data_IF_139827120490
#
_entry.id   IF_139827120490
#
_cell.length_a   1.000
_cell.length_b   1.000
_cell.length_c   1.000
_cell.angle_alpha   90.00
_cell.angle_beta   90.00
_cell.angle_gamma   90.00
#
_symmetry.space_group_name_H-M   'P 1'
#
loop_
_entity.id
_entity.type
_entity.pdbx_description
1 polymer ?
#
# COMPACT_ATOMS: atom_id res chain seq x y z
N UNK A 1 11.18 -22.03 -20.81
CA UNK A 1 10.36 -20.91 -20.74
C UNK A 1 10.58 -19.94 -20.28
N UNK A 2 10.78 -18.76 -21.04
CA UNK A 2 11.14 -17.58 -20.40
C UNK A 2 10.35 -16.91 -19.34
N UNK A 3 10.86 -16.71 -18.44
CA UNK A 3 9.00 -16.20 -17.34
C UNK A 3 9.36 -14.56 -17.43
N UNK A 4 8.39 -14.31 -18.13
CA UNK A 4 8.00 -13.02 -18.73
C UNK A 4 7.70 -12.03 -17.51
N UNK A 5 9.14 -11.48 -16.79
CA UNK A 5 8.84 -10.81 -15.42
C UNK A 5 7.49 -9.85 -15.97
N UNK A 6 6.66 -9.60 -15.22
CA UNK A 6 5.31 -8.89 -15.53
C UNK A 6 5.91 -7.89 -14.44
N UNK A 7 6.39 -6.62 -15.89
CA UNK A 7 6.62 -5.48 -15.30
C UNK A 7 5.96 -4.65 -14.19
N UNK A 8 7.38 -4.87 -12.83
CA UNK A 8 6.54 -4.14 -11.34
C UNK A 8 5.66 -2.87 -12.00
N UNK A 9 4.54 -3.25 -10.93
CA UNK A 9 3.38 -1.73 -11.32
C UNK A 9 3.49 -0.87 -10.14
N UNK A 10 4.10 0.34 -10.56
CA UNK A 10 4.44 1.14 -9.60
C UNK A 10 3.44 2.58 -9.41
N UNK A 11 2.76 2.74 -8.39
CA UNK A 11 1.60 4.08 -8.74
C UNK A 11 1.99 4.27 -6.84
N UNK A 12 1.53 5.44 -7.30
CA UNK A 12 0.97 6.28 -5.76
C UNK A 12 -0.47 6.55 -5.19
N UNK A 13 -0.61 6.25 -3.69
CA UNK A 13 -2.40 6.50 -3.20
C UNK A 13 -1.98 8.00 -2.04
N UNK A 14 -2.92 8.39 -2.40
CA UNK A 14 -3.10 9.52 -1.02
C UNK A 14 -4.53 8.93 -0.51
N UNK A 15 -4.34 9.48 0.91
CA UNK A 15 -5.90 9.22 1.66
C UNK A 15 -6.35 10.50 1.68
N UNK A 16 -7.59 10.72 1.70
CA UNK A 16 -8.05 11.82 1.63
C UNK A 16 -8.56 12.82 2.73
N UNK A 17 -8.95 11.54 4.24
CA UNK A 17 -9.09 11.74 5.05
C UNK A 17 -8.72 10.55 6.32
N UNK A 18 -7.83 11.44 7.47
CA UNK A 18 -6.98 10.79 8.38
C UNK A 18 -8.06 9.65 9.20
N UNK A 19 -7.62 8.69 9.22
CA UNK A 19 -8.64 7.43 10.04
C UNK A 19 -9.94 6.77 9.25
N UNK A 20 -9.80 6.97 7.82
CA UNK A 20 -10.29 6.64 6.71
C UNK A 20 -9.73 5.73 5.87
N UNK A 21 -9.64 4.44 6.44
CA UNK A 21 -8.51 3.54 5.47
C UNK A 21 -8.98 3.50 4.11
N UNK A 22 -8.53 3.72 2.84
CA UNK A 22 -8.77 4.01 1.85
C UNK A 22 -7.51 2.46 0.91
N UNK A 23 -8.31 1.75 -0.42
CA UNK A 23 -8.08 0.75 -0.65
C UNK A 23 -6.55 1.57 -1.38
N UNK A 24 -5.84 0.40 -1.60
CA UNK A 24 -4.20 1.33 -2.41
C UNK A 24 -4.43 1.21 -3.43
N UNK A 25 -5.41 -0.04 -4.30
CA UNK A 25 -5.86 -0.09 -5.63
C UNK A 25 -7.14 -0.89 -5.70
N UNK A 26 -8.07 -0.53 -6.91
CA UNK A 26 -9.42 -1.63 -7.18
C UNK A 26 -8.83 -2.08 -7.88
N UNK A 27 -7.89 -2.75 -8.47
CA UNK A 27 -7.27 -3.22 -10.04
C UNK A 27 -7.12 -4.59 -9.35
N UNK A 28 -7.47 -5.81 -10.09
CA UNK A 28 -7.17 -6.80 -9.40
C UNK A 28 -5.46 -6.73 -10.10
N UNK A 29 -4.44 -7.04 -9.70
CA UNK A 29 -3.26 -7.74 -10.05
C UNK A 29 -2.89 -8.91 -9.32
N UNK A 30 -2.68 -9.49 -10.62
CA UNK A 30 -1.53 -10.95 -9.99
C UNK A 30 -0.32 -10.89 -9.45
N UNK A 31 0.22 -11.03 -8.16
CA UNK A 31 1.52 -10.26 -8.18
C UNK A 31 1.81 -11.29 -6.88
N UNK A 32 3.39 -11.22 -6.84
CA UNK A 32 4.15 -12.11 -5.54
C UNK A 32 3.85 -11.25 -4.16
N UNK A 33 4.57 -9.71 -4.41
CA UNK A 33 4.38 -8.74 -2.98
C UNK A 33 4.15 -7.43 -3.76
N UNK A 34 4.22 -7.30 -2.16
CA UNK A 34 4.07 -5.74 -2.68
C UNK A 34 4.71 -4.41 -2.00
N UNK A 35 5.64 -3.69 -1.97
CA UNK A 35 6.24 -2.98 -1.28
C UNK A 35 5.37 -1.65 -1.42
N UNK A 36 5.54 -1.37 0.29
CA UNK A 36 4.26 0.38 0.20
C UNK A 36 5.25 1.06 1.19
N UNK A 37 5.68 2.27 0.54
CA UNK A 37 6.47 3.19 1.35
C UNK A 37 5.86 4.72 0.93
N UNK A 38 5.62 5.21 2.64
CA UNK A 38 5.33 6.70 3.02
C UNK A 38 6.12 7.51 1.91
N UNK A 39 5.24 8.70 1.38
CA UNK A 39 5.55 9.83 0.31
C UNK A 39 6.26 10.35 1.22
N UNK A 40 7.47 10.80 0.89
CA UNK A 40 8.42 12.09 1.74
C UNK A 40 7.85 13.17 1.80
N UNK A 41 6.62 13.35 1.26
CA UNK A 41 6.09 14.82 2.09
C UNK A 41 5.44 14.34 3.05
N UNK A 42 5.19 13.20 3.74
CA UNK A 42 4.39 12.74 5.13
C UNK A 42 5.17 13.53 6.11
N UNK A 43 4.47 13.97 6.87
CA UNK A 43 4.60 14.18 8.22
C UNK A 43 3.88 13.03 9.56
N UNK A 44 3.18 12.50 9.12
CA UNK A 44 2.28 11.55 10.12
C UNK A 44 2.81 10.32 9.75
N UNK A 45 2.55 9.33 10.42
CA UNK A 45 2.53 7.41 9.98
C UNK A 45 1.09 7.14 9.36
N UNK A 46 2.43 6.58 8.26
CA UNK A 46 1.12 5.77 7.30
C UNK A 46 1.37 4.54 8.00
N UNK A 47 -0.60 3.67 7.48
CA UNK A 47 -0.48 2.59 8.32
C UNK A 47 -1.04 1.83 6.98
N UNK A 48 -0.88 0.12 7.32
CA UNK A 48 -1.50 -0.67 6.49
C UNK A 48 -2.33 -1.13 6.82
N UNK A 49 -3.67 -1.58 6.40
CA UNK A 49 -4.96 -2.61 6.99
C UNK A 49 -4.84 -3.37 6.07
N UNK A 50 -4.75 -4.64 6.44
CA UNK A 50 -5.38 -5.97 5.72
C UNK A 50 -6.62 -6.07 5.64
N UNK A 51 -7.43 -6.27 4.35
CA UNK A 51 -8.76 -6.39 4.45
C UNK A 51 -9.31 -7.49 5.12
N UNK A 52 -8.45 -8.48 5.74
CA UNK A 52 -8.74 -10.09 6.08
C UNK A 52 -8.83 -9.67 7.67
N UNK A 53 -8.25 -8.25 8.67
CA UNK A 53 -8.57 -7.89 9.46
C UNK A 53 -8.68 -6.14 9.48
N UNK A 54 -9.93 -6.16 9.23
CA UNK A 54 -9.26 -4.17 9.04
C UNK A 54 -9.56 -3.56 10.66
N UNK A 55 -9.21 -4.57 11.66
CA UNK A 55 -9.48 -3.72 12.78
C UNK A 55 -7.23 -3.75 13.22
N UNK A 56 -6.66 -3.74 12.78
CA UNK A 56 -5.59 -4.02 12.72
C UNK A 56 -4.74 -3.02 11.24
N UNK A 57 -4.21 -2.02 12.13
CA UNK A 57 -3.50 -0.95 11.95
C UNK A 57 -1.88 -1.13 11.65
N UNK A 58 -1.07 -1.53 10.69
CA UNK A 58 0.69 -1.76 10.33
C UNK A 58 1.24 -0.45 10.33
N UNK A 59 1.81 0.24 11.43
CA UNK A 59 2.65 1.12 11.08
C UNK A 59 3.41 1.09 10.11
N UNK A 60 3.64 1.80 8.81
CA UNK A 60 4.87 1.58 8.00
C UNK A 60 6.08 2.18 8.61
N UNK A 61 7.31 2.02 8.94
CA UNK A 61 8.42 2.66 8.55
C UNK A 61 8.41 3.64 7.73
N UNK A 62 9.64 4.73 7.63
CA UNK A 62 10.52 5.69 6.98
C UNK A 62 10.90 4.82 5.36
N UNK A 63 10.91 3.92 5.74
CA UNK A 63 11.91 2.59 4.56
C UNK A 63 10.83 1.70 3.85
N UNK A 64 9.72 1.91 4.14
CA UNK A 64 8.43 0.93 4.02
C UNK A 64 8.47 -0.04 4.39
N UNK A 65 7.27 -1.16 3.81
CA UNK A 65 7.26 -2.45 4.47
C UNK A 65 6.96 -3.34 3.20
N UNK A 66 7.41 -4.80 2.65
CA UNK A 66 7.12 -5.67 1.79
C UNK A 66 6.38 -6.38 2.66
N UNK A 67 5.01 -6.57 1.96
CA UNK A 67 4.01 -7.87 2.07
C UNK A 67 4.07 -8.90 1.12
N UNK A 68 4.36 -9.74 1.69
CA UNK A 68 3.81 -11.04 0.48
C UNK A 68 2.51 -11.13 0.20
N UNK A 69 1.71 -10.80 -0.83
CA UNK A 69 0.41 -10.65 -1.32
C UNK A 69 -0.15 -11.01 -2.35
N UNK A 70 -0.88 -11.72 -2.67
CA UNK A 70 -1.03 -12.39 -4.55
C UNK A 70 -1.64 -11.15 -4.96
N UNK A 71 -2.87 -10.55 -4.48
CA UNK A 71 -4.01 -8.94 -4.82
C UNK A 71 -3.71 -7.96 -4.05
N UNK A 72 -3.42 -6.82 -4.45
CA UNK A 72 -2.66 -6.09 -4.13
C UNK A 72 -4.31 -5.00 -3.54
N UNK A 73 -5.25 -5.55 -4.35
CA UNK A 73 -6.81 -4.93 -4.24
C UNK A 73 -7.08 -4.85 -2.55
N UNK A 74 -6.78 -5.93 -2.17
CA UNK A 74 -7.12 -6.29 -0.73
C UNK A 74 -5.88 -5.54 0.48
N UNK A 75 -5.38 -4.61 0.03
CA UNK A 75 -4.66 -3.58 1.10
C UNK A 75 -5.37 -2.36 0.76
N UNK A 76 -5.68 -2.12 2.09
CA UNK A 76 -5.95 -0.74 2.59
C UNK A 76 -4.94 -0.05 2.42
N UNK A 77 -4.82 1.56 2.82
CA UNK A 77 -3.86 2.57 3.61
C UNK A 77 -4.69 3.43 4.43
N UNK A 78 -3.88 3.75 5.35
CA UNK A 78 -4.80 5.07 6.18
C UNK A 78 -3.63 5.74 6.56
N UNK A 79 -3.31 7.10 7.25
CA UNK A 79 -2.49 8.29 7.29
C UNK A 79 -3.01 8.65 8.98
N UNK A 80 -2.18 8.95 9.63
CA UNK A 80 -2.69 10.15 10.54
C UNK A 80 -2.70 11.71 10.34
N UNK A 81 -2.56 11.88 8.81
CA UNK A 81 -2.49 13.32 8.80
C UNK A 81 -3.55 13.54 7.41
N UNK A 82 -4.46 13.37 6.94
CA UNK A 82 -5.14 13.97 5.98
C UNK A 82 -4.53 14.46 4.61
N UNK A 83 -4.82 13.60 3.55
CA UNK A 83 -3.93 14.71 2.86
C UNK A 83 -2.33 13.68 1.94
N UNK A 84 -1.91 13.00 3.16
CA UNK A 84 -0.68 11.88 2.92
C UNK A 84 -1.12 10.58 2.28
N UNK A 85 -0.07 10.05 1.62
CA UNK A 85 -0.26 8.83 0.99
C UNK A 85 1.42 7.87 1.32
N UNK A 86 0.90 6.93 -0.10
CA UNK A 86 1.91 5.74 -0.46
C UNK A 86 2.20 6.22 -1.40
N UNK A 87 3.52 5.89 -1.67
CA UNK A 87 3.89 4.97 -3.06
C UNK A 87 4.36 3.79 -2.67
N UNK A 88 3.90 2.87 -4.10
CA UNK A 88 3.82 1.24 -3.73
C UNK A 88 4.06 0.74 -4.93
N UNK A 89 4.79 -0.41 -5.10
CA UNK A 89 5.49 -1.02 -6.01
C UNK A 89 4.91 -2.87 -5.84
N UNK A 90 4.07 -3.18 -6.90
CA UNK A 90 3.78 -4.52 -6.87
C UNK A 90 4.50 -5.49 -7.92
N UNK A 91 4.90 -6.71 -7.39
CA UNK A 91 5.41 -7.54 -7.95
C UNK A 91 5.28 -9.09 -8.33
#
# INVERSE_FOLDING_TARGET
>A
MADETIPPYIDTKTVTLAGTPEAITTRTLHVSSIAIKPLLTNTGTLFVVDLSDESKLFPVSTDGIVLPINDPSRIKIDVSVSGEGAAWVAV
#
